data_IF_699901500677
#
_entry.id   IF_699901500677
#
_cell.length_a   1.000
_cell.length_b   1.000
_cell.length_c   1.000
_cell.angle_alpha   90.00
_cell.angle_beta   90.00
_cell.angle_gamma   90.00
#
_symmetry.space_group_name_H-M   'P 1'
#
loop_
_entity.id
_entity.type
_entity.pdbx_description
1 polymer ?
#
# COMPACT_ATOMS: atom_id res chain seq x y z
N UNK A 1 11.63 23.99 -1.67
CA UNK A 1 11.07 23.09 -1.08
C UNK A 1 11.82 21.65 -1.12
N UNK A 2 11.61 21.07 -0.49
CA UNK A 2 12.22 19.96 -0.18
C UNK A 2 11.31 18.88 -0.49
N UNK A 3 11.43 17.55 -0.72
CA UNK A 3 10.86 16.65 -1.04
C UNK A 3 10.49 15.66 0.01
N UNK A 4 9.20 15.32 0.51
CA UNK A 4 9.25 14.27 1.23
C UNK A 4 9.17 12.97 0.62
N UNK A 5 9.65 11.81 1.42
CA UNK A 5 9.15 10.47 0.82
C UNK A 5 8.59 9.99 2.13
N UNK A 6 7.54 8.81 1.68
CA UNK A 6 7.38 8.14 2.70
C UNK A 6 7.14 6.96 1.84
N UNK A 7 7.57 6.02 2.52
CA UNK A 7 7.02 4.63 2.07
C UNK A 7 6.90 3.71 2.98
N UNK A 8 6.67 2.11 2.33
CA UNK A 8 6.26 1.33 3.92
C UNK A 8 5.55 -0.16 2.40
N UNK A 9 6.17 -1.25 3.77
CA UNK A 9 5.40 -2.36 3.68
C UNK A 9 4.85 -2.96 4.59
N UNK A 10 3.78 -3.45 4.38
CA UNK A 10 2.43 -3.43 4.96
C UNK A 10 2.04 -4.91 4.83
N UNK A 11 1.80 -5.44 5.93
CA UNK A 11 0.82 -6.63 5.98
C UNK A 11 -0.16 -7.00 5.55
N UNK A 12 -0.80 -7.90 5.09
CA UNK A 12 -2.20 -8.27 5.19
C UNK A 12 -3.75 -7.65 6.30
N UNK A 13 -2.80 -8.17 7.24
CA UNK A 13 -3.67 -7.42 8.55
C UNK A 13 -3.58 -6.22 8.64
N UNK A 14 -2.66 -4.89 7.63
CA UNK A 14 -2.78 -4.17 7.88
C UNK A 14 -1.84 -3.83 8.68
N UNK A 15 -1.15 -4.11 9.26
CA UNK A 15 0.33 -4.45 10.28
C UNK A 15 1.23 -3.81 9.29
N UNK A 16 2.08 -2.90 10.07
CA UNK A 16 3.67 -2.41 9.47
C UNK A 16 4.59 -3.36 9.38
N UNK A 17 5.00 -3.91 8.54
CA UNK A 17 6.05 -4.78 8.06
C UNK A 17 7.37 -4.13 8.29
N UNK A 18 7.45 -2.82 7.52
CA UNK A 18 8.27 -1.88 7.37
C UNK A 18 8.34 -0.78 7.13
N UNK A 19 9.04 0.51 7.20
CA UNK A 19 8.97 1.67 6.98
C UNK A 19 8.38 2.56 8.43
N UNK A 20 8.19 3.80 8.28
CA UNK A 20 8.08 4.70 9.22
C UNK A 20 7.75 5.50 8.66
N UNK A 21 6.93 6.47 9.56
CA UNK A 21 6.17 7.95 8.79
C UNK A 21 4.86 7.99 8.45
N UNK A 22 4.06 6.90 8.77
CA UNK A 22 2.36 6.49 8.58
C UNK A 22 2.40 5.62 9.29
N UNK A 23 0.35 5.64 9.42
CA UNK A 23 0.15 4.67 9.94
C UNK A 23 -0.91 3.98 9.07
N UNK A 24 -1.51 2.79 9.31
CA UNK A 24 -2.70 1.99 8.37
C UNK A 24 -3.82 1.68 9.18
N UNK A 25 -5.01 1.85 8.58
CA UNK A 25 -5.82 1.15 8.98
C UNK A 25 -6.50 0.19 7.84
N UNK A 26 -7.19 -0.46 8.46
CA UNK A 26 -7.56 -1.80 7.49
C UNK A 26 -9.13 -1.37 7.92
N UNK A 27 -9.61 -1.15 6.59
CA UNK A 27 -11.10 -0.22 6.64
C UNK A 27 -12.59 -1.64 6.22
N UNK A 28 -11.93 -2.76 5.55
CA UNK A 28 -12.49 -3.93 5.15
C UNK A 28 -11.50 -4.62 4.55
N UNK A 29 -12.15 -6.11 4.40
CA UNK A 29 -11.60 -6.91 3.44
C UNK A 29 -10.70 -6.59 2.10
N UNK A 30 -9.43 -6.55 2.09
CA UNK A 30 -8.59 -5.93 0.98
C UNK A 30 -8.81 -4.59 0.42
N UNK A 31 -8.73 -3.45 1.53
CA UNK A 31 -9.26 -2.38 1.79
C UNK A 31 -8.81 -1.79 2.48
N UNK A 32 -7.99 -0.56 2.43
CA UNK A 32 -6.76 0.02 3.61
C UNK A 32 -6.72 0.85 3.77
N UNK A 33 -6.56 2.56 4.45
CA UNK A 33 -6.12 4.06 4.87
C UNK A 33 -4.83 3.90 4.89
N UNK A 34 -4.29 4.54 4.01
CA UNK A 34 -2.54 4.69 4.79
C UNK A 34 -2.63 6.18 5.08
N UNK A 35 -2.60 6.63 6.49
CA UNK A 35 -2.21 8.00 6.70
C UNK A 35 -0.88 8.50 6.84
N UNK A 36 -0.72 10.01 6.15
CA UNK A 36 0.87 9.79 6.83
C UNK A 36 0.78 10.78 8.28
N UNK A 37 1.81 10.48 8.88
CA UNK A 37 2.06 11.38 10.12
C UNK A 37 2.72 12.35 10.01
N UNK A 38 2.94 13.28 8.96
CA UNK A 38 2.85 14.35 8.36
C UNK A 38 2.23 14.61 7.55
N UNK A 39 1.50 15.59 7.10
CA UNK A 39 1.05 15.99 5.59
C UNK A 39 1.99 16.42 4.64
N UNK A 40 2.03 15.78 3.38
CA UNK A 40 2.52 17.01 2.20
C UNK A 40 1.88 18.45 2.21
N UNK A 41 2.58 18.95 1.24
CA UNK A 41 2.06 20.15 1.19
C UNK A 41 1.05 20.00 0.03
N UNK A 42 0.81 18.99 -1.03
CA UNK A 42 -0.33 18.79 -1.91
C UNK A 42 -0.27 17.19 -2.05
N UNK A 43 -1.28 16.89 -2.72
CA UNK A 43 -1.02 15.53 -3.22
C UNK A 43 0.07 14.77 -4.21
N UNK A 44 0.78 14.23 -3.11
CA UNK A 44 1.71 13.48 -3.81
C UNK A 44 1.69 12.53 -4.44
N UNK A 45 2.53 12.04 -5.12
CA UNK A 45 2.56 11.43 -5.92
C UNK A 45 2.70 9.63 -5.32
N UNK A 46 1.93 8.57 -5.59
CA UNK A 46 1.86 7.17 -4.59
C UNK A 46 1.91 6.56 -5.41
N UNK A 47 2.63 5.31 -5.54
CA UNK A 47 2.83 4.15 -6.24
C UNK A 47 2.86 3.13 -5.59
N UNK A 48 2.40 1.90 -5.79
CA UNK A 48 1.74 0.78 -4.92
C UNK A 48 2.12 -0.72 -5.85
N UNK A 49 2.37 -1.60 -4.91
CA UNK A 49 2.16 -3.18 -5.94
C UNK A 49 2.01 -4.19 -4.55
N UNK A 50 0.99 -4.88 -4.87
CA UNK A 50 1.20 -6.05 -4.13
C UNK A 50 2.13 -7.00 -3.66
N UNK A 51 2.37 -7.53 -2.80
CA UNK A 51 3.43 -8.69 -2.55
C UNK A 51 2.63 -10.18 -1.91
N UNK A 52 2.75 -10.90 -3.40
CA UNK A 52 2.00 -12.20 -3.06
C UNK A 52 3.00 -13.22 -2.98
N UNK A 53 3.14 -14.04 -2.40
CA UNK A 53 2.45 -14.54 -1.30
C UNK A 53 3.08 -14.28 0.12
N UNK A 54 4.23 -13.99 0.32
CA UNK A 54 4.94 -13.87 1.46
C UNK A 54 6.24 -12.99 0.99
N UNK A 55 6.58 -12.12 2.14
CA UNK A 55 7.96 -11.31 1.68
C UNK A 55 8.65 -11.72 1.17
N UNK A 56 9.31 -13.27 1.58
CA UNK A 56 10.86 -13.73 1.09
C UNK A 56 10.61 -15.10 1.02
N UNK A 57 9.66 -15.63 0.09
CA UNK A 57 9.38 -16.56 -0.54
C UNK A 57 9.71 -16.78 -1.44
N UNK A 58 10.80 -16.76 -2.25
CA UNK A 58 11.61 -16.78 -3.46
C UNK A 58 10.99 -18.41 -3.97
N UNK A 59 10.76 -19.42 -3.35
CA UNK A 59 10.28 -20.31 -3.58
C UNK A 59 8.90 -20.93 -4.46
N UNK A 60 7.98 -19.58 -4.10
CA UNK A 60 6.74 -19.60 -4.84
C UNK A 60 6.71 -19.37 -5.93
N UNK A 61 6.35 -20.09 -7.37
CA UNK A 61 6.35 -19.50 -8.83
C UNK A 61 5.29 -19.03 -8.93
N UNK A 62 4.11 -18.94 -8.34
CA UNK A 62 2.96 -18.49 -8.64
C UNK A 62 2.45 -17.51 -8.85
N UNK A 63 1.29 -17.12 -8.80
CA UNK A 63 0.44 -15.50 -9.41
C UNK A 63 0.01 -15.24 -10.35
N UNK A 64 -1.50 -14.80 -9.91
CA UNK A 64 -2.08 -13.46 -10.98
C UNK A 64 -1.21 -12.21 -11.41
N UNK A 65 -1.84 -11.89 -12.81
CA UNK A 65 -1.65 -10.30 -13.37
C UNK A 65 -2.72 -9.85 -12.34
N UNK A 66 -3.70 -10.15 -12.57
CA UNK A 66 -4.68 -9.53 -11.08
C UNK A 66 -4.55 -9.58 -9.63
N UNK A 67 -3.68 -10.29 -9.60
CA UNK A 67 -3.10 -9.91 -8.39
C UNK A 67 -2.54 -8.91 -7.66
N UNK A 68 -2.95 -7.95 -7.99
CA UNK A 68 -2.71 -6.39 -7.48
C UNK A 68 -2.95 -5.29 -6.68
N UNK A 69 -2.59 -4.51 -6.39
CA UNK A 69 -3.25 -3.09 -5.46
C UNK A 69 -3.80 -2.03 -6.47
N UNK A 70 -4.85 -1.28 -5.69
CA UNK A 70 -5.12 -0.30 -7.03
C UNK A 70 -5.59 1.00 -6.00
N UNK A 71 -4.65 2.04 -6.02
CA UNK A 71 -5.05 3.26 -5.95
C UNK A 71 -6.38 3.86 -5.81
N UNK A 72 -7.25 3.87 -4.93
CA UNK A 72 -8.80 4.43 -4.75
C UNK A 72 -8.91 6.21 -4.91
N UNK A 73 -8.34 6.40 -3.92
CA UNK A 73 -8.24 8.09 -3.81
C UNK A 73 -6.65 8.31 -3.23
N UNK A 74 -6.06 8.97 -3.65
CA UNK A 74 -4.93 10.39 -2.50
C UNK A 74 -5.06 11.71 -2.22
N UNK A 75 -4.79 12.52 -1.23
CA UNK A 75 -4.79 13.76 -1.06
C UNK A 75 -3.37 13.79 0.18
N UNK A 76 -2.87 15.33 0.25
CA UNK A 76 -1.78 15.48 1.33
C UNK A 76 -1.82 14.62 2.39
N UNK A 77 -2.46 14.17 2.83
CA UNK A 77 -2.88 13.70 4.77
C UNK A 77 -2.86 12.11 4.29
N UNK A 78 -3.47 11.26 3.16
CA UNK A 78 -3.38 10.06 3.28
C UNK A 78 -4.10 9.67 1.93
N UNK A 79 -3.71 8.02 1.26
CA UNK A 79 -4.29 7.59 0.64
C UNK A 79 -5.23 6.21 1.12
N UNK A 80 -6.03 5.73 -0.08
CA UNK A 80 -7.05 4.69 0.11
C UNK A 80 -6.47 3.71 -1.18
N UNK A 81 -6.01 2.27 -0.78
CA UNK A 81 -6.20 1.26 -1.53
C UNK A 81 -6.98 0.10 -1.74
N UNK A 82 -6.85 -0.77 -2.45
CA UNK A 82 -7.49 -1.87 -2.56
C UNK A 82 -6.78 -2.40 -2.87
N UNK A 83 -6.43 -4.05 -2.46
CA UNK A 83 -6.06 -5.16 -2.65
C UNK A 83 -6.83 -6.42 -3.69
N UNK A 84 -5.84 -7.09 -4.63
CA UNK A 84 -6.92 -7.71 -4.99
C UNK A 84 -6.56 -9.42 -5.33
N UNK A 85 -7.51 -10.29 -5.49
CA UNK A 85 -6.96 -11.92 -6.06
C UNK A 85 -7.06 -12.08 -7.43
N UNK A 86 -6.80 -13.07 -7.92
CA UNK A 86 -7.04 -13.97 -9.49
C UNK A 86 -7.89 -13.87 -9.84
N UNK A 87 -9.03 -14.49 -9.13
CA UNK A 87 -10.59 -13.89 -9.84
C UNK A 87 -11.14 -12.01 -9.95
N UNK A 88 -10.08 -11.18 -9.15
CA UNK A 88 -10.42 -9.71 -8.82
C UNK A 88 -11.36 -9.27 -7.74
N UNK A 89 -11.31 -10.13 -6.62
CA UNK A 89 -12.02 -9.95 -5.93
C UNK A 89 -11.16 -9.16 -4.27
N UNK A 90 -11.58 -8.56 -3.44
CA UNK A 90 -10.78 -7.74 -2.74
C UNK A 90 -10.59 -8.42 -1.85
N UNK A 91 -9.13 -9.08 -1.35
CA UNK A 91 -8.40 -9.94 -0.81
C UNK A 91 -7.67 -9.02 0.33
N UNK A 92 -7.64 -9.51 1.31
CA UNK A 92 -6.43 -8.98 2.25
C UNK A 92 -4.96 -9.71 1.49
N UNK A 93 -4.22 -8.68 1.37
CA UNK A 93 -2.39 -9.16 0.71
C UNK A 93 -1.64 -7.93 1.25
N UNK A 94 -0.38 -8.49 1.12
CA UNK A 94 0.62 -7.62 1.29
C UNK A 94 1.03 -6.45 0.27
N UNK A 95 1.48 -5.30 0.80
CA UNK A 95 1.48 -4.37 -0.25
C UNK A 95 2.53 -3.29 0.13
N UNK A 96 3.44 -3.12 -0.95
CA UNK A 96 4.22 -1.87 -0.55
C UNK A 96 3.62 -0.63 -1.53
N UNK A 97 4.44 0.81 -1.22
CA UNK A 97 4.13 1.86 -1.28
C UNK A 97 4.99 2.55 -1.09
N UNK A 98 5.19 3.79 -1.98
CA UNK A 98 6.19 4.99 -2.16
C UNK A 98 5.47 6.18 -2.25
N UNK A 99 5.52 7.14 -1.50
CA UNK A 99 4.63 8.42 -1.81
C UNK A 99 5.25 9.39 -1.84
N UNK A 100 5.93 10.30 -2.83
CA UNK A 100 6.48 11.22 -2.76
C UNK A 100 5.83 12.19 -3.14
N UNK A 101 6.43 13.67 -2.44
CA UNK A 101 6.16 14.47 -3.22
C UNK A 101 6.86 16.01 -2.07
N UNK A 102 6.06 17.29 -2.39
CA UNK A 102 6.21 18.57 -1.33
C UNK A 102 5.34 19.13 -0.29
#
# INVERSE_FOLDING_TARGET
>A
MENNIVWGCVNANGGIYKGTGFTVTKVATGTYEVEYNTSFNDTPAVTLTQNYHNWNDFGYEGGDTKDNCVLVASNRNKFKLITGNAPGDHTDRNFTFIAIGS
#
